data_IF_968280395816
#
_entry.id   IF_968280395816
#
_cell.length_a   1.000
_cell.length_b   1.000
_cell.length_c   1.000
_cell.angle_alpha   90.00
_cell.angle_beta   90.00
_cell.angle_gamma   90.00
#
_symmetry.space_group_name_H-M   'P 1'
#
loop_
_entity.id
_entity.type
_entity.pdbx_description
1 polymer ?
#
# COMPACT_ATOMS: atom_id res chain seq x y z
N UNK A 1 -10.04 -43.54 -61.95
CA UNK A 1 -9.14 -42.40 -61.89
C UNK A 1 -9.70 -41.92 -60.37
N UNK A 2 -8.83 -41.72 -59.29
CA UNK A 2 -9.44 -41.36 -57.84
C UNK A 2 -8.87 -39.57 -57.69
N UNK A 3 -9.69 -39.41 -57.32
CA UNK A 3 -8.99 -37.84 -57.24
C UNK A 3 -8.91 -37.65 -55.83
N UNK A 4 -7.46 -37.26 -55.30
CA UNK A 4 -6.48 -36.98 -54.37
C UNK A 4 -7.27 -35.65 -53.72
N UNK A 5 -8.57 -35.47 -52.71
CA UNK A 5 -8.39 -33.80 -52.06
C UNK A 5 -7.32 -33.81 -50.95
N UNK A 6 -6.83 -32.57 -51.65
CA UNK A 6 -6.02 -32.24 -50.24
C UNK A 6 -6.63 -31.63 -49.44
N UNK A 7 -6.72 -31.39 -48.37
CA UNK A 7 -7.22 -30.40 -46.76
C UNK A 7 -5.94 -29.61 -46.76
N UNK A 8 -6.00 -28.19 -46.59
CA UNK A 8 -5.33 -27.80 -46.72
C UNK A 8 -5.54 -26.40 -45.29
N UNK A 9 -5.10 -27.37 -43.76
CA UNK A 9 -5.62 -26.80 -42.69
C UNK A 9 -4.38 -25.75 -42.02
N UNK A 10 -4.92 -24.15 -42.77
CA UNK A 10 -4.57 -22.93 -42.34
C UNK A 10 -4.49 -23.10 -40.42
N UNK A 11 -3.35 -23.33 -40.20
CA UNK A 11 -3.12 -22.83 -38.54
C UNK A 11 -3.23 -21.24 -38.45
N UNK A 12 -4.07 -20.86 -37.76
CA UNK A 12 -4.33 -19.39 -37.54
C UNK A 12 -3.63 -18.85 -35.86
N UNK A 13 -2.30 -18.54 -36.19
CA UNK A 13 -1.55 -18.10 -34.92
C UNK A 13 -2.20 -16.86 -34.41
N UNK A 14 -2.89 -17.49 -33.41
CA UNK A 14 -3.98 -16.03 -32.69
C UNK A 14 -2.91 -15.48 -31.53
N UNK A 15 -1.62 -14.51 -31.86
CA UNK A 15 -1.03 -13.55 -31.17
C UNK A 15 -1.34 -13.08 -30.39
N UNK A 16 -2.14 -13.58 -28.98
CA UNK A 16 -2.59 -12.74 -28.07
C UNK A 16 -1.62 -12.15 -26.90
N UNK A 17 -2.31 -10.53 -27.78
CA UNK A 17 -1.19 -9.32 -26.98
C UNK A 17 -1.17 -9.26 -25.69
N UNK A 18 -0.75 -9.86 -25.21
CA UNK A 18 -0.25 -9.79 -23.07
C UNK A 18 0.08 -8.50 -23.17
N UNK A 19 -0.71 -7.63 -22.87
CA UNK A 19 -0.77 -5.96 -22.45
C UNK A 19 -0.22 -6.41 -20.85
N UNK A 20 0.89 -6.32 -20.65
CA UNK A 20 1.38 -6.58 -19.19
C UNK A 20 1.09 -5.49 -18.44
N UNK A 21 0.10 -4.92 -17.51
CA UNK A 21 0.25 -3.79 -16.96
C UNK A 21 1.53 -3.21 -16.18
N UNK A 22 1.88 -1.98 -16.69
CA UNK A 22 2.88 -1.60 -15.82
C UNK A 22 2.89 -0.73 -14.43
N UNK A 23 3.76 -1.18 -13.47
CA UNK A 23 3.94 -0.47 -13.02
C UNK A 23 3.24 1.01 -12.54
N UNK A 24 3.02 1.51 -11.64
CA UNK A 24 2.51 2.80 -11.63
C UNK A 24 3.49 3.66 -10.78
N UNK A 25 4.48 4.54 -11.00
CA UNK A 25 6.26 4.93 -10.75
C UNK A 25 5.27 6.02 -9.30
N UNK A 26 5.86 6.46 -8.33
CA UNK A 26 5.46 7.68 -7.90
C UNK A 26 5.92 8.59 -8.28
N UNK A 27 5.24 9.68 -8.54
CA UNK A 27 5.38 11.30 -9.06
C UNK A 27 5.45 12.14 -8.21
N UNK A 28 6.15 13.43 -7.93
CA UNK A 28 5.92 14.45 -6.90
C UNK A 28 6.45 14.26 -5.46
N UNK A 29 7.30 13.26 -5.43
CA UNK A 29 7.42 12.92 -3.78
C UNK A 29 8.76 12.71 -3.85
N UNK A 30 8.56 12.93 -2.10
CA UNK A 30 10.31 12.86 -1.58
C UNK A 30 10.21 12.55 -0.32
N UNK A 31 11.02 11.30 -0.19
CA UNK A 31 11.66 10.19 1.07
C UNK A 31 12.63 11.03 1.84
N UNK A 32 12.50 10.89 3.38
CA UNK A 32 13.39 10.95 4.42
C UNK A 32 13.34 10.18 5.34
N UNK A 33 14.28 8.72 4.82
CA UNK A 33 14.67 8.20 6.39
C UNK A 33 14.98 8.89 8.01
N UNK A 34 13.90 8.81 8.90
CA UNK A 34 13.90 9.37 10.10
C UNK A 34 14.57 7.94 10.90
N UNK A 35 14.61 6.21 10.34
CA UNK A 35 15.57 5.66 11.32
C UNK A 35 15.17 4.21 10.67
N UNK A 36 15.81 3.45 10.77
CA UNK A 36 15.63 2.22 10.63
C UNK A 36 15.82 0.66 11.59
N UNK A 37 15.35 -0.22 12.21
CA UNK A 37 15.77 -0.95 13.45
C UNK A 37 15.62 -2.20 12.75
N UNK A 38 16.46 -3.38 13.22
CA UNK A 38 16.28 -5.18 13.10
C UNK A 38 16.25 -5.25 14.26
N UNK A 39 14.57 -6.13 14.65
CA UNK A 39 14.32 -7.08 15.41
C UNK A 39 14.39 -8.77 14.99
N UNK A 40 15.88 -8.85 15.89
CA UNK A 40 15.87 -10.36 15.34
C UNK A 40 15.46 -11.29 15.66
N UNK A 41 14.83 -11.68 16.71
CA UNK A 41 13.27 -12.13 17.42
C UNK A 41 12.25 -12.20 17.23
N UNK A 42 11.18 -13.03 17.39
CA UNK A 42 9.49 -12.18 17.42
C UNK A 42 9.20 -11.60 18.36
N UNK A 43 8.38 -10.57 17.74
CA UNK A 43 7.94 -9.52 18.71
C UNK A 43 6.89 -10.14 19.33
N UNK A 44 6.45 -10.33 20.44
CA UNK A 44 5.38 -10.81 20.82
C UNK A 44 4.76 -9.77 22.11
N UNK A 45 4.13 -8.61 22.13
CA UNK A 45 3.83 -7.41 22.65
C UNK A 45 2.44 -7.50 22.65
N UNK A 46 1.65 -7.58 23.89
CA UNK A 46 0.52 -7.28 24.17
C UNK A 46 -0.27 -6.40 25.54
N UNK A 47 -0.66 -5.39 25.61
CA UNK A 47 -1.14 -4.79 26.20
C UNK A 47 -3.04 -4.58 26.39
N UNK A 48 -3.21 -4.23 28.22
CA UNK A 48 -4.38 -4.08 27.74
C UNK A 48 -4.56 -3.43 28.83
N UNK A 49 -5.62 -2.08 28.47
CA UNK A 49 -5.31 -0.94 29.50
C UNK A 49 -6.66 -0.26 29.87
N UNK A 50 -7.67 -0.22 30.73
CA UNK A 50 -8.78 -0.20 31.21
C UNK A 50 -8.73 1.45 31.09
N UNK A 51 -9.66 1.58 30.42
CA UNK A 51 -9.68 3.56 29.92
C UNK A 51 -11.13 3.77 30.52
N UNK A 52 -11.95 3.26 31.53
CA UNK A 52 -12.67 3.52 32.27
C UNK A 52 -12.87 2.37 33.11
N UNK A 53 -11.92 2.41 34.51
CA UNK A 53 -11.88 1.60 35.94
C UNK A 53 -13.43 1.05 36.18
N UNK A 54 -14.55 1.92 36.09
CA UNK A 54 -15.91 1.69 36.55
C UNK A 54 -16.62 0.55 35.73
N UNK A 55 -16.46 0.57 34.42
CA UNK A 55 -16.93 -0.33 33.46
C UNK A 55 -16.92 -1.72 33.50
N UNK A 56 -15.14 -1.63 33.64
CA UNK A 56 -14.55 -2.82 32.83
C UNK A 56 -15.04 -3.66 31.68
N UNK A 57 -15.40 -2.81 30.97
CA UNK A 57 -16.32 -2.96 29.41
C UNK A 57 -15.56 -2.23 28.43
N UNK A 58 -14.94 -0.99 28.38
CA UNK A 58 -14.18 -0.30 27.89
C UNK A 58 -12.61 -0.28 28.24
N UNK A 59 -12.04 -1.08 27.77
CA UNK A 59 -10.78 -0.83 27.69
C UNK A 59 -9.88 -1.01 26.00
N UNK A 60 -8.48 -0.32 26.54
CA UNK A 60 -7.57 -0.04 24.98
C UNK A 60 -6.81 -1.56 24.94
N UNK A 61 -6.61 -1.86 24.04
CA UNK A 61 -5.34 -3.23 23.65
C UNK A 61 -5.11 -2.83 22.83
N UNK A 62 -3.67 -3.32 22.75
CA UNK A 62 -3.12 -3.50 21.60
C UNK A 62 -2.12 -4.77 21.27
N UNK A 63 -1.81 -5.81 20.32
CA UNK A 63 -0.99 -6.74 20.09
C UNK A 63 -0.26 -6.71 19.13
N UNK A 64 0.81 -6.88 19.04
CA UNK A 64 2.03 -7.61 17.94
C UNK A 64 2.55 -8.44 18.21
N UNK A 65 2.15 -9.47 17.03
CA UNK A 65 2.84 -10.90 17.04
C UNK A 65 3.78 -11.07 15.85
N UNK A 66 4.48 -10.80 15.76
CA UNK A 66 5.41 -11.44 14.53
C UNK A 66 5.70 -13.02 14.73
N UNK A 67 5.87 -13.35 13.47
CA UNK A 67 7.08 -14.43 13.88
C UNK A 67 7.84 -14.60 12.54
N UNK A 68 9.59 -14.83 13.51
CA UNK A 68 10.60 -13.57 12.28
C UNK A 68 10.67 -12.39 13.01
N UNK A 69 12.25 -12.72 11.93
CA UNK A 69 13.24 -10.93 12.40
C UNK A 69 12.41 -9.90 11.79
N UNK A 70 12.02 -8.98 11.94
CA UNK A 70 11.32 -8.14 11.85
C UNK A 70 11.99 -6.93 11.49
N UNK A 71 12.06 -5.63 10.38
CA UNK A 71 12.54 -4.72 10.28
C UNK A 71 11.29 -3.51 10.49
N UNK A 72 11.81 -2.31 11.41
CA UNK A 72 10.80 -1.20 11.62
C UNK A 72 11.62 -0.17 11.21
N UNK A 73 11.03 0.45 9.86
CA UNK A 73 11.23 1.46 9.25
C UNK A 73 10.36 2.78 9.63
N UNK A 74 11.05 3.89 9.89
CA UNK A 74 10.24 5.22 10.32
C UNK A 74 10.73 6.21 8.86
N UNK A 75 9.59 6.55 8.27
CA UNK A 75 10.08 7.68 7.25
C UNK A 75 9.30 9.16 7.19
N UNK A 76 9.77 10.08 6.73
CA UNK A 76 8.62 11.37 6.04
C UNK A 76 8.74 10.86 4.51
N UNK A 77 7.62 11.49 4.39
CA UNK A 77 7.42 11.74 2.85
C UNK A 77 6.66 13.64 2.65
N UNK A 78 7.29 13.46 1.58
CA UNK A 78 6.52 15.16 1.41
C UNK A 78 6.22 14.85 -0.23
N UNK A 79 4.69 15.17 -0.23
CA UNK A 79 4.12 14.92 -1.56
C UNK A 79 3.61 16.21 -2.19
N UNK A 80 4.10 16.74 -3.49
CA UNK A 80 3.64 18.07 -3.55
C UNK A 80 2.10 17.96 -4.71
N UNK A 81 1.87 19.06 -4.20
CA UNK A 81 0.25 18.99 -4.79
C UNK A 81 0.49 18.43 -6.66
N UNK A 82 -0.70 17.99 -6.31
CA UNK A 82 -1.29 16.60 -7.51
C UNK A 82 0.12 15.37 -7.75
N UNK A 83 0.73 15.74 -6.85
CA UNK A 83 1.66 14.23 -6.50
C UNK A 83 1.46 12.89 -6.13
N UNK A 84 1.86 11.68 -6.13
CA UNK A 84 1.59 10.70 -6.17
C UNK A 84 2.17 9.15 -5.97
N UNK A 85 1.91 8.31 -4.56
CA UNK A 85 2.97 7.57 -4.60
C UNK A 85 2.88 6.26 -5.89
N UNK A 86 1.68 6.49 -6.95
CA UNK A 86 1.52 5.07 -7.36
C UNK A 86 1.02 4.55 -7.03
N UNK A 87 -0.02 3.25 -7.18
CA UNK A 87 -0.21 1.89 -7.37
C UNK A 87 0.99 0.69 -6.66
N UNK A 88 0.77 0.66 -5.67
CA UNK A 88 1.26 0.09 -4.69
C UNK A 88 0.87 -0.83 -3.68
N UNK A 89 1.67 -1.93 -2.74
CA UNK A 89 1.75 -2.57 -1.84
C UNK A 89 2.47 -2.77 -0.57
N UNK A 90 2.45 -3.33 0.35
CA UNK A 90 3.10 -3.42 1.39
C UNK A 90 3.36 -4.53 1.97
N UNK A 91 4.42 -5.64 2.53
CA UNK A 91 4.65 -6.61 2.67
C UNK A 91 4.11 -6.52 4.37
N UNK A 92 3.93 -5.69 5.16
CA UNK A 92 3.47 -5.29 6.56
C UNK A 92 2.81 -3.93 6.37
N UNK A 93 1.97 -4.19 7.61
CA UNK A 93 1.48 -3.10 8.34
C UNK A 93 2.36 -1.83 8.21
N UNK A 94 1.55 -0.80 8.09
CA UNK A 94 2.09 0.28 7.95
C UNK A 94 1.18 1.54 8.96
N UNK A 95 1.87 2.08 10.07
CA UNK A 95 0.98 3.55 10.53
C UNK A 95 1.61 4.69 10.52
N UNK A 96 0.11 5.55 9.58
CA UNK A 96 0.67 6.93 9.01
C UNK A 96 -0.30 7.57 9.45
N UNK A 97 0.58 8.66 9.67
CA UNK A 97 0.13 9.83 10.54
C UNK A 97 0.33 11.12 9.09
N UNK A 98 -0.64 12.13 9.06
CA UNK A 98 -0.91 13.21 8.15
C UNK A 98 -0.50 14.54 8.98
N UNK A 99 1.18 14.51 8.62
CA UNK A 99 1.53 15.79 9.41
C UNK A 99 1.32 17.28 8.92
N UNK A 100 0.92 17.29 7.52
CA UNK A 100 0.30 18.54 6.86
C UNK A 100 -0.44 18.02 5.72
N UNK A 101 -1.20 18.74 5.45
CA UNK A 101 -1.98 19.19 4.20
C UNK A 101 -3.17 17.77 4.25
N UNK A 102 -3.27 17.31 3.70
CA UNK A 102 -4.57 16.57 3.54
C UNK A 102 -4.43 14.92 2.16
N UNK A 103 -4.20 13.85 2.61
CA UNK A 103 -4.40 12.59 2.10
C UNK A 103 -5.22 12.14 1.74
N UNK A 104 -5.02 11.77 0.18
CA UNK A 104 -6.23 10.97 -0.35
C UNK A 104 -5.94 9.74 -0.54
N UNK A 105 -6.69 8.40 -0.32
CA UNK A 105 -6.06 7.05 -0.72
C UNK A 105 -7.43 6.50 -1.65
N UNK A 106 -6.86 5.39 -2.31
CA UNK A 106 -7.80 4.76 -2.90
C UNK A 106 -7.32 3.23 -2.78
N UNK A 107 -8.60 2.45 -2.86
CA UNK A 107 -8.10 0.97 -3.05
C UNK A 107 -8.23 0.28 -4.09
N UNK A 108 -7.13 -0.56 -4.99
CA UNK A 108 -7.51 -1.14 -5.85
C UNK A 108 -8.85 -2.40 -5.93
N UNK A 109 -9.36 -2.61 -4.41
CA UNK A 109 -10.60 -3.50 -4.30
C UNK A 109 -11.51 -3.34 -4.48
N UNK A 110 -11.60 -1.50 -4.56
CA UNK A 110 -12.87 -0.85 -4.65
C UNK A 110 -13.20 -1.11 -5.94
N UNK A 111 -14.40 -1.14 -6.48
CA UNK A 111 -14.56 -1.04 -8.11
C UNK A 111 -15.05 0.98 -8.11
N UNK A 112 -15.80 1.04 -7.14
CA UNK A 112 -15.96 2.27 -7.27
C UNK A 112 -15.34 3.21 -6.91
N UNK A 113 -13.72 3.58 -6.83
CA UNK A 113 -13.08 4.26 -6.48
C UNK A 113 -13.23 5.17 -5.80
N UNK A 114 -13.86 4.88 -4.54
CA UNK A 114 -13.92 5.70 -3.34
C UNK A 114 -12.91 6.89 -2.73
N UNK A 115 -12.79 7.77 -2.63
CA UNK A 115 -11.80 8.23 -1.51
C UNK A 115 -12.04 8.57 -0.54
N UNK A 116 -10.91 7.79 0.27
CA UNK A 116 -10.57 7.95 1.61
C UNK A 116 -10.30 9.13 2.70
N UNK A 117 -10.63 10.22 2.49
CA UNK A 117 -9.54 11.30 3.17
C UNK A 117 -9.51 11.18 4.37
N UNK A 118 -8.03 12.07 4.13
CA UNK A 118 -7.40 12.24 6.02
C UNK A 118 -6.52 13.36 6.20
N UNK A 119 -7.22 13.75 7.08
CA UNK A 119 -6.79 15.66 7.40
C UNK A 119 -5.70 15.56 8.20
N UNK A 120 -4.64 16.64 8.74
CA UNK A 120 -3.79 16.79 8.85
C UNK A 120 -4.22 16.70 10.46
N UNK A 121 -3.03 16.06 11.13
CA UNK A 121 -3.30 15.25 12.85
C UNK A 121 -3.99 14.24 13.14
N UNK A 122 -4.45 13.47 11.95
CA UNK A 122 -5.00 12.42 11.62
C UNK A 122 -4.20 11.24 11.12
N UNK A 123 -4.48 10.14 11.51
CA UNK A 123 -3.58 8.67 11.07
C UNK A 123 -4.60 7.83 10.36
N UNK A 124 -3.79 6.33 9.46
CA UNK A 124 -4.47 5.80 8.82
C UNK A 124 -4.14 4.68 8.94
N UNK A 125 -4.11 3.73 8.96
CA UNK A 125 -3.45 2.12 8.95
C UNK A 125 -3.48 1.12 7.39
N UNK A 126 -2.43 1.12 7.29
CA UNK A 126 -2.29 0.50 5.87
C UNK A 126 -2.27 -0.90 6.42
N UNK A 127 -2.78 -2.24 6.53
CA UNK A 127 -2.92 -3.52 6.95
C UNK A 127 -1.75 -4.22 6.67
N UNK A 128 -0.91 -4.10 5.17
CA UNK A 128 -0.46 -4.55 4.67
C UNK A 128 -0.79 -5.92 3.29
N UNK A 129 -0.18 -5.67 2.49
CA UNK A 129 -1.10 -6.69 1.32
C UNK A 129 -2.20 -6.22 -0.03
N UNK A 130 -2.45 -5.13 0.50
CA UNK A 130 -3.54 -4.09 -0.11
C UNK A 130 -2.98 -3.32 -0.99
N UNK A 131 -3.49 -3.31 -2.47
CA UNK A 131 -3.25 -2.33 -3.53
C UNK A 131 -3.81 -1.02 -3.21
N UNK A 132 -3.06 -0.08 -3.13
CA UNK A 132 -3.30 1.04 -2.90
C UNK A 132 -2.65 2.07 -3.41
N UNK A 133 -3.48 3.43 -3.96
CA UNK A 133 -2.62 5.02 -4.03
C UNK A 133 -3.13 5.89 -3.15
N UNK A 134 -1.78 6.66 -2.42
CA UNK A 134 -1.82 8.02 -2.05
C UNK A 134 -1.74 8.87 -2.62
N UNK A 135 -2.82 9.93 -3.00
CA UNK A 135 -2.76 11.23 -3.54
C UNK A 135 -2.66 12.43 -2.64
N UNK A 136 -1.78 13.02 -3.29
CA UNK A 136 -2.22 14.90 -2.64
C UNK A 136 -3.22 15.56 -3.74
N UNK A 137 -4.63 15.25 -3.40
CA UNK A 137 -4.96 16.28 -4.16
C UNK A 137 -5.95 17.97 -3.78
N UNK A 138 -4.82 18.18 -2.85
CA UNK A 138 -4.65 19.70 -2.25
C UNK A 138 -3.88 20.50 -3.24
N UNK A 139 -3.29 21.83 -2.51
CA UNK A 139 -2.72 22.94 -3.19
C UNK A 139 -1.82 23.33 -2.47
N UNK A 140 -1.54 22.80 -1.29
CA UNK A 140 -0.23 22.39 -0.45
C UNK A 140 0.47 21.37 -0.64
N UNK A 141 2.19 21.07 0.35
CA UNK A 141 2.41 19.91 0.05
C UNK A 141 1.89 19.10 1.16
N UNK A 142 1.63 17.79 1.11
CA UNK A 142 1.25 16.13 1.61
C UNK A 142 2.26 16.24 2.54
N UNK A 143 2.71 16.03 3.66
CA UNK A 143 3.95 15.71 4.72
C UNK A 143 2.88 14.08 5.48
N UNK A 144 3.73 13.31 5.15
CA UNK A 144 3.07 12.02 6.55
C UNK A 144 4.25 11.58 6.54
N UNK A 145 4.06 10.99 8.05
CA UNK A 145 5.19 9.90 8.51
C UNK A 145 4.44 8.68 8.87
N UNK A 146 5.31 7.61 8.56
CA UNK A 146 5.01 6.19 8.37
C UNK A 146 5.91 5.59 8.72
N UNK A 147 5.76 4.73 10.04
CA UNK A 147 5.97 3.13 10.64
C UNK A 147 5.67 2.63 10.22
N UNK A 148 6.56 1.76 9.60
CA UNK A 148 6.18 0.37 9.21
C UNK A 148 7.09 -0.85 9.53
N UNK A 149 6.19 -1.93 10.10
CA UNK A 149 6.94 -3.57 10.35
C UNK A 149 6.51 -4.17 9.65
N UNK A 150 7.75 -4.82 8.81
CA UNK A 150 7.91 -5.69 8.14
C UNK A 150 8.95 -6.79 7.82
N UNK A 151 8.71 -7.88 6.91
CA UNK A 151 9.96 -8.84 7.33
C UNK A 151 10.90 -8.73 7.02
N UNK A 152 12.03 -8.95 8.00
CA UNK A 152 13.45 -8.48 7.72
C UNK A 152 14.12 -8.74 5.97
N UNK A 153 14.50 -7.87 5.70
CA UNK A 153 15.43 -7.63 4.56
C UNK A 153 14.07 -8.02 3.46
N UNK A 154 12.97 -7.65 3.09
CA UNK A 154 11.83 -7.16 2.84
C UNK A 154 12.09 -5.71 1.58
N UNK A 155 11.97 -5.67 0.83
CA UNK A 155 11.50 -4.01 0.29
C UNK A 155 10.10 -3.49 1.24
N UNK A 156 10.25 -2.35 1.65
CA UNK A 156 8.94 -2.34 2.06
C UNK A 156 7.58 -1.72 1.32
N UNK A 157 8.56 -1.58 0.38
CA UNK A 157 6.85 -1.37 -1.12
C UNK A 157 7.38 -2.16 -2.04
N UNK A 158 5.79 -2.23 -2.59
CA UNK A 158 6.04 -2.80 -3.89
C UNK A 158 5.22 -2.29 -4.72
N UNK A 159 5.70 -2.08 -6.03
CA UNK A 159 5.27 -1.50 -6.94
C UNK A 159 3.89 -2.47 -7.58
N UNK A 160 3.00 -2.17 -7.73
CA UNK A 160 1.61 -2.24 -8.52
C UNK A 160 0.99 -2.30 -10.07
N UNK A 161 0.43 -2.60 -10.74
CA UNK A 161 0.00 -2.48 -11.46
C UNK A 161 -1.07 -1.63 -11.59
N UNK A 162 -1.56 -0.46 -12.02
CA UNK A 162 -2.74 0.26 -11.74
C UNK A 162 -4.21 -0.49 -12.78
N UNK A 163 -5.22 -0.94 -10.90
CA UNK A 163 -6.15 -1.74 -11.21
C UNK A 163 -7.32 -1.53 -12.06
N UNK A 164 -7.33 -0.05 -12.56
CA UNK A 164 -7.70 0.71 -13.78
C UNK A 164 -9.38 0.76 -13.28
N UNK A 165 -9.37 0.73 -11.79
CA UNK A 165 -10.63 1.32 -11.06
C UNK A 165 -11.33 2.45 -10.86
N UNK A 166 -10.10 3.38 -11.23
CA UNK A 166 -9.82 4.72 -10.98
C UNK A 166 -9.66 5.26 -12.16
N UNK A 167 -10.24 6.56 -12.47
CA UNK A 167 -9.76 7.46 -14.16
C UNK A 167 -9.10 8.36 -14.23
N UNK A 168 -8.51 8.34 -12.88
CA UNK A 168 -6.98 8.91 -12.84
C UNK A 168 -5.42 8.42 -13.15
#
# INVERSE_FOLDING_TARGET
MKRLAVLIVTAGLFLSNVSGALATPPSGVTTVSIGKARFVDDIHARVRTDVDPGTRTDFWQAVIDTKGASDLEVIQNTIAPGGSFGWHSHPGPSLVIVKSGTATFYLASDPTCTPHVVQQGQGFVDEGGDVHIVRNQGTVDLVTVVASLIPAGFARRIDEPNPGNCSF
#
